data_IF_969429971826
#
_entry.id   IF_969429971826
#
_cell.length_a   1.000
_cell.length_b   1.000
_cell.length_c   1.000
_cell.angle_alpha   90.00
_cell.angle_beta   90.00
_cell.angle_gamma   90.00
#
_symmetry.space_group_name_H-M   'P 1'
#
loop_
_entity.id
_entity.type
_entity.pdbx_description
1 polymer ?
#
# COMPACT_ATOMS: atom_id res chain seq x y z
N UNK A 1 -30.10 -9.60 -18.34
CA UNK A 1 -31.46 -8.65 -18.87
C UNK A 1 -31.67 -7.17 -18.36
N UNK A 2 -31.14 -6.60 -19.53
CA UNK A 2 -31.02 -5.02 -19.28
C UNK A 2 -31.95 -4.62 -18.92
N UNK A 3 -32.31 -3.40 -17.89
CA UNK A 3 -33.60 -2.49 -18.14
C UNK A 3 -33.34 -1.44 -18.26
N UNK A 4 -33.41 -0.49 -19.18
CA UNK A 4 -33.24 0.83 -19.06
C UNK A 4 -33.89 1.66 -18.77
N UNK A 5 -34.39 3.36 -18.24
CA UNK A 5 -35.40 3.81 -18.14
C UNK A 5 -34.54 5.47 -17.86
N UNK A 6 -34.43 6.33 -19.06
CA UNK A 6 -35.70 6.70 -19.59
C UNK A 6 -36.39 7.82 -18.58
N UNK A 7 -35.88 8.90 -19.32
CA UNK A 7 -36.30 10.64 -18.94
C UNK A 7 -37.17 11.17 -18.04
N UNK A 8 -36.78 12.27 -17.79
CA UNK A 8 -37.26 13.67 -17.34
C UNK A 8 -36.46 14.84 -17.62
N UNK A 9 -36.50 15.57 -18.52
CA UNK A 9 -37.28 16.60 -18.37
C UNK A 9 -37.53 18.12 -18.08
N UNK A 10 -37.42 19.06 -18.10
CA UNK A 10 -37.70 20.28 -16.93
C UNK A 10 -36.94 21.54 -17.54
N UNK A 11 -37.03 22.13 -18.80
CA UNK A 11 -36.37 23.20 -18.79
C UNK A 11 -37.63 24.62 -18.26
N UNK A 12 -37.14 25.88 -17.91
CA UNK A 12 -38.02 26.98 -18.18
C UNK A 12 -37.41 28.30 -17.62
N UNK A 13 -36.87 29.63 -18.17
CA UNK A 13 -36.75 31.02 -18.01
C UNK A 13 -36.43 31.18 -16.75
N UNK A 14 -35.82 32.51 -16.51
CA UNK A 14 -35.15 33.59 -17.58
C UNK A 14 -34.37 34.59 -17.09
N UNK A 15 -34.13 35.33 -17.37
CA UNK A 15 -33.39 37.10 -17.66
C UNK A 15 -33.32 37.41 -16.23
N UNK A 16 -32.61 38.43 -15.60
CA UNK A 16 -32.33 40.09 -15.25
C UNK A 16 -30.89 40.11 -14.80
N UNK A 17 -30.33 41.13 -15.75
CA UNK A 17 -29.37 42.08 -16.01
C UNK A 17 -28.80 42.59 -14.55
N UNK A 18 -27.50 42.22 -14.46
CA UNK A 18 -26.68 43.48 -13.42
C UNK A 18 -25.19 43.72 -13.74
N UNK A 19 -25.61 44.57 -14.56
CA UNK A 19 -23.92 44.93 -14.91
C UNK A 19 -22.68 45.79 -13.53
N UNK A 20 -22.05 44.58 -13.41
CA UNK A 20 -20.64 45.10 -12.24
C UNK A 20 -19.20 44.86 -13.02
N UNK A 21 -18.86 45.65 -13.34
CA UNK A 21 -17.20 45.55 -13.63
C UNK A 21 -16.28 45.39 -12.42
N UNK A 22 -15.76 44.09 -12.45
CA UNK A 22 -14.40 44.01 -11.80
C UNK A 22 -13.54 42.74 -12.88
N UNK A 23 -12.74 43.70 -12.86
CA UNK A 23 -11.46 43.18 -13.70
C UNK A 23 -10.73 42.14 -12.08
N UNK A 24 -11.21 40.92 -12.47
CA UNK A 24 -10.78 40.02 -11.58
C UNK A 24 -9.45 38.71 -12.41
N UNK A 25 -8.31 38.89 -12.11
CA UNK A 25 -7.24 38.00 -12.83
C UNK A 25 -7.53 36.82 -13.08
N UNK A 26 -7.42 36.50 -13.94
CA UNK A 26 -6.90 34.64 -14.77
C UNK A 26 -5.72 34.25 -13.35
N UNK A 27 -5.87 33.35 -12.75
CA UNK A 27 -5.59 32.29 -11.90
C UNK A 27 -6.47 31.40 -11.74
N UNK A 28 -5.93 29.99 -13.44
CA UNK A 28 -6.03 28.91 -13.69
C UNK A 28 -5.24 28.67 -12.72
N UNK A 29 -5.04 28.48 -11.30
CA UNK A 29 -4.36 27.27 -10.50
C UNK A 29 -4.86 26.02 -10.79
N UNK A 30 -3.95 25.67 -11.86
CA UNK A 30 -3.68 23.60 -11.86
C UNK A 30 -3.61 23.56 -10.24
N UNK A 31 -4.86 22.65 -9.93
CA UNK A 31 -4.84 21.36 -9.14
C UNK A 31 -3.31 20.57 -8.54
N UNK A 32 -2.07 21.27 -8.43
CA UNK A 32 -0.77 20.68 -8.42
C UNK A 32 -1.30 20.03 -6.91
N UNK A 33 -2.41 18.93 -6.53
CA UNK A 33 -2.51 18.50 -5.43
C UNK A 33 -1.62 17.42 -5.57
N UNK A 34 -0.61 16.87 -4.45
CA UNK A 34 0.49 16.23 -4.79
C UNK A 34 -0.67 14.78 -5.36
N UNK A 35 -0.28 14.35 -6.55
CA UNK A 35 -0.68 12.71 -6.82
C UNK A 35 0.79 11.76 -6.02
N UNK A 36 0.51 12.33 -4.64
CA UNK A 36 1.35 10.93 -3.98
C UNK A 36 0.27 9.71 -3.79
N UNK A 37 0.76 8.50 -4.96
CA UNK A 37 0.39 7.34 -4.52
C UNK A 37 0.69 6.67 -3.60
N UNK A 38 -0.64 5.85 -2.80
CA UNK A 38 -0.25 5.26 -1.61
C UNK A 38 1.20 4.89 -1.58
N UNK A 39 1.77 5.45 -0.14
CA UNK A 39 3.42 5.34 0.24
C UNK A 39 3.35 3.32 0.10
N UNK A 40 3.88 2.97 -0.96
CA UNK A 40 4.39 1.34 -0.54
C UNK A 40 5.08 1.55 0.93
N UNK A 41 4.93 0.76 1.60
CA UNK A 41 5.82 0.82 2.70
C UNK A 41 7.44 0.16 2.40
N UNK A 42 8.30 1.54 3.67
CA UNK A 42 9.59 1.97 3.48
C UNK A 42 10.04 1.05 3.98
N UNK A 43 10.81 0.28 2.95
CA UNK A 43 11.67 -0.55 3.55
C UNK A 43 12.75 0.18 3.64
N UNK A 44 13.05 -0.62 5.31
CA UNK A 44 14.47 0.05 6.39
C UNK A 44 15.48 -0.26 5.13
N UNK A 45 15.95 -0.13 4.09
CA UNK A 45 17.30 -0.21 3.28
C UNK A 45 18.43 -0.18 4.18
N UNK A 46 18.84 -0.61 5.30
CA UNK A 46 19.65 -0.02 5.81
C UNK A 46 21.36 -0.12 5.02
N UNK A 47 22.56 0.26 5.31
CA UNK A 47 23.34 0.24 4.36
C UNK A 47 23.93 -0.88 5.86
N UNK A 48 24.07 -2.23 5.31
CA UNK A 48 24.19 -3.16 6.54
C UNK A 48 25.20 -4.33 5.48
N UNK A 49 26.07 -4.62 5.93
CA UNK A 49 26.93 -5.97 6.17
C UNK A 49 26.06 -7.47 6.48
N UNK A 50 25.64 -8.11 6.00
CA UNK A 50 25.13 -9.42 5.98
C UNK A 50 23.57 -9.37 5.65
N UNK A 51 22.48 -10.08 6.39
CA UNK A 51 21.48 -9.83 5.85
C UNK A 51 20.71 -8.65 5.91
N UNK A 52 20.02 -8.28 4.74
CA UNK A 52 19.26 -7.10 4.29
C UNK A 52 18.18 -7.74 3.68
N UNK A 53 16.90 -7.15 4.11
CA UNK A 53 15.68 -7.24 3.03
C UNK A 53 15.97 -5.80 2.36
N UNK A 54 15.56 -6.55 1.15
CA UNK A 54 15.88 -5.79 -0.12
C UNK A 54 14.57 -5.54 -0.67
N UNK A 55 13.06 -5.83 -0.85
CA UNK A 55 12.19 -5.91 -0.92
C UNK A 55 11.32 -6.41 -0.47
N UNK A 56 9.71 -6.10 -0.60
CA UNK A 56 8.76 -6.73 -0.02
C UNK A 56 7.08 -6.21 -0.05
N UNK A 57 6.79 -7.03 -0.34
CA UNK A 57 5.01 -6.46 -0.82
C UNK A 57 4.17 -7.04 -0.23
N UNK A 58 2.39 -6.82 0.06
CA UNK A 58 1.10 -7.37 0.11
C UNK A 58 0.96 -8.19 -1.02
N UNK A 59 0.49 -9.27 -0.99
CA UNK A 59 0.05 -10.12 -2.23
C UNK A 59 -1.33 -10.77 -1.63
N UNK A 60 -1.98 -10.76 -2.33
CA UNK A 60 -3.58 -11.45 -2.23
C UNK A 60 -3.35 -13.05 -2.38
N UNK A 61 -3.44 -13.82 -1.68
CA UNK A 61 -3.38 -15.55 -1.48
C UNK A 61 -4.64 -15.99 -2.27
N UNK A 62 -4.31 -17.31 -1.97
CA UNK A 62 -5.38 -18.03 -3.19
C UNK A 62 -7.22 -18.12 -2.48
N UNK A 63 -6.68 -17.77 -1.15
CA UNK A 63 -8.10 -17.95 -0.03
C UNK A 63 -8.58 -16.32 -0.31
N UNK A 64 -7.79 -15.22 -0.44
CA UNK A 64 -8.10 -14.24 -0.49
C UNK A 64 -7.39 -14.02 0.97
N UNK A 65 -6.72 -14.48 1.33
CA UNK A 65 -5.78 -14.20 2.57
C UNK A 65 -4.85 -12.50 2.38
N UNK A 66 -4.35 -12.19 3.37
CA UNK A 66 -2.83 -11.28 3.29
C UNK A 66 -1.84 -12.17 3.27
N UNK A 67 -0.72 -12.43 2.24
CA UNK A 67 0.52 -12.75 2.34
C UNK A 67 1.44 -11.41 2.40
N UNK A 68 2.47 -11.45 2.90
CA UNK A 68 3.41 -10.59 3.48
C UNK A 68 4.95 -11.29 2.47
N UNK A 69 4.91 -10.97 1.43
CA UNK A 69 5.99 -11.20 0.21
C UNK A 69 7.42 -10.78 0.80
N UNK A 70 8.64 -11.24 0.96
CA UNK A 70 9.92 -10.76 1.67
C UNK A 70 10.93 -10.96 1.00
N UNK A 71 11.91 -10.09 -0.22
CA UNK A 71 12.86 -10.49 -0.72
C UNK A 71 14.31 -10.03 0.50
N UNK A 72 15.18 -11.15 0.90
CA UNK A 72 16.10 -10.95 1.58
C UNK A 72 17.29 -11.68 1.02
N UNK A 73 19.21 -10.66 0.91
CA UNK A 73 19.82 -11.16 0.35
C UNK A 73 20.62 -11.05 1.66
N UNK A 74 21.84 -11.66 1.57
CA UNK A 74 22.94 -11.80 2.61
C UNK A 74 24.31 -10.88 1.82
N UNK A 75 24.75 -9.95 2.06
CA UNK A 75 25.72 -9.35 1.69
C UNK A 75 27.05 -9.36 2.03
N UNK A 76 26.65 -10.00 3.34
CA UNK A 76 28.14 -10.84 3.66
C UNK A 76 28.90 -11.85 3.47
N UNK A 77 30.34 -11.59 4.01
CA UNK A 77 31.31 -12.80 3.51
C UNK A 77 31.16 -14.25 4.01
N UNK A 78 29.65 -14.44 4.45
CA UNK A 78 29.57 -15.94 5.57
C UNK A 78 28.56 -16.06 6.07
N UNK A 79 28.36 -17.51 6.12
CA UNK A 79 26.63 -17.97 6.07
C UNK A 79 26.11 -17.24 7.43
N UNK A 80 24.86 -16.99 7.56
CA UNK A 80 24.21 -15.95 8.41
C UNK A 80 22.58 -16.53 8.98
N UNK A 81 22.09 -16.25 9.50
CA UNK A 81 20.86 -17.26 9.94
C UNK A 81 20.40 -15.71 10.20
N UNK A 82 18.82 -15.11 10.25
CA UNK A 82 17.49 -14.30 11.00
C UNK A 82 16.91 -14.66 10.84
N UNK A 83 15.66 -13.85 11.63
CA UNK A 83 14.46 -13.70 11.48
C UNK A 83 13.82 -12.55 10.93
N UNK A 84 13.24 -12.93 9.74
CA UNK A 84 12.03 -11.84 9.03
C UNK A 84 10.58 -12.11 9.96
N UNK A 85 10.36 -10.40 10.58
CA UNK A 85 9.36 -10.16 11.08
C UNK A 85 8.71 -8.94 10.13
N UNK A 86 7.44 -9.37 9.85
CA UNK A 86 6.35 -8.64 9.55
C UNK A 86 5.27 -7.89 10.64
N UNK A 87 4.80 -6.66 11.00
CA UNK A 87 3.46 -6.31 11.98
C UNK A 87 3.28 -5.89 10.91
N UNK A 88 1.73 -5.91 10.96
CA UNK A 88 0.51 -5.40 9.88
C UNK A 88 -0.83 -5.30 10.62
N UNK A 89 -0.55 -4.13 10.24
CA UNK A 89 -2.14 -3.67 11.08
C UNK A 89 -3.17 -3.22 9.88
N UNK A 90 -4.13 -3.83 9.81
CA UNK A 90 -5.44 -3.38 9.42
C UNK A 90 -7.17 -3.23 9.63
N UNK A 91 -7.94 -3.02 9.23
CA UNK A 91 -9.53 -2.44 9.76
C UNK A 91 -10.32 -3.84 9.40
N UNK A 92 -10.89 -4.61 10.44
CA UNK A 92 -11.48 -5.74 10.18
C UNK A 92 -12.79 -5.89 10.85
N UNK A 93 -14.27 -5.00 10.08
CA UNK A 93 -15.30 -4.73 11.18
C UNK A 93 -15.19 -3.56 12.01
N UNK A 94 -14.28 -2.73 11.33
CA UNK A 94 -14.20 -1.27 11.52
C UNK A 94 -13.27 -0.73 12.76
N UNK A 95 -12.68 -1.86 13.48
CA UNK A 95 -11.26 -1.82 14.54
C UNK A 95 -10.23 -2.24 13.87
N UNK A 96 -9.17 -1.54 14.07
CA UNK A 96 -7.99 -1.67 13.72
C UNK A 96 -7.66 -2.82 14.88
N UNK A 97 -7.12 -3.57 13.91
CA UNK A 97 -5.95 -5.04 14.17
C UNK A 97 -4.69 -5.13 13.62
N UNK A 98 -3.87 -5.41 14.56
CA UNK A 98 -2.72 -5.32 14.42
C UNK A 98 -2.24 -6.84 14.56
N UNK A 99 -1.29 -7.86 13.53
CA UNK A 99 -0.80 -9.07 13.79
C UNK A 99 0.60 -8.96 13.10
N UNK A 100 1.34 -9.39 14.24
CA UNK A 100 3.15 -9.90 13.75
C UNK A 100 3.06 -11.20 13.46
N UNK A 101 3.52 -11.72 12.69
CA UNK A 101 4.37 -12.95 11.87
C UNK A 101 5.50 -13.02 11.27
N UNK A 102 6.45 -14.08 11.64
CA UNK A 102 8.21 -14.24 11.70
C UNK A 102 8.26 -15.82 10.78
N UNK A 103 9.32 -15.68 10.07
CA UNK A 103 9.92 -16.33 9.55
C UNK A 103 11.30 -16.60 9.74
N UNK A 104 12.12 -17.65 10.30
CA UNK A 104 13.40 -17.70 10.23
C UNK A 104 14.28 -18.27 8.66
N UNK A 105 15.25 -17.37 8.49
CA UNK A 105 16.02 -17.77 6.61
C UNK A 105 17.63 -17.82 7.64
N UNK A 106 17.85 -18.72 6.47
CA UNK A 106 19.39 -18.82 6.36
C UNK A 106 19.79 -19.48 5.02
N UNK A 107 20.53 -18.08 4.67
CA UNK A 107 21.55 -17.96 3.75
C UNK A 107 22.97 -17.84 3.63
N UNK A 108 23.35 -18.51 2.43
CA UNK A 108 24.90 -18.50 2.04
C UNK A 108 24.90 -16.73 1.78
N UNK A 109 26.66 -16.62 1.63
CA UNK A 109 27.30 -15.39 1.59
C UNK A 109 26.46 -15.01 -0.36
N UNK A 110 25.90 -13.94 -0.27
CA UNK A 110 26.06 -13.32 -1.66
C UNK A 110 24.33 -14.12 -2.31
N UNK A 111 23.95 -15.26 -1.49
CA UNK A 111 22.30 -15.58 -1.48
C UNK A 111 21.61 -14.43 -1.54
N UNK A 112 20.51 -14.65 -2.44
CA UNK A 112 19.17 -13.59 -2.31
C UNK A 112 17.95 -15.29 -1.75
N UNK A 113 16.59 -14.94 -1.11
CA UNK A 113 15.97 -15.21 -1.34
C UNK A 113 14.51 -15.13 -1.12
N UNK A 114 13.17 -15.41 -1.50
CA UNK A 114 12.09 -14.94 -1.01
C UNK A 114 11.35 -15.63 0.04
N UNK A 115 11.11 -14.64 0.75
CA UNK A 115 10.28 -15.88 1.91
C UNK A 115 8.83 -14.88 1.91
N UNK A 116 7.61 -15.97 2.02
CA UNK A 116 6.22 -15.40 2.73
C UNK A 116 6.32 -15.81 3.87
N UNK A 117 5.36 -14.53 4.20
CA UNK A 117 4.80 -15.09 5.76
C UNK A 117 3.10 -14.52 5.83
N UNK A 118 2.68 -15.76 5.99
CA UNK A 118 1.02 -16.14 6.20
C UNK A 118 0.75 -15.39 7.25
N UNK A 119 -0.48 -14.15 6.93
CA UNK A 119 -1.15 -13.72 7.89
C UNK A 119 -2.64 -14.30 7.86
N UNK A 120 -3.68 -13.88 9.24
CA UNK A 120 -5.05 -13.91 9.85
C UNK A 120 -5.41 -13.51 9.19
N UNK A 121 -5.39 -12.29 8.46
CA UNK A 121 -5.72 -10.93 7.94
C UNK A 121 -6.22 -10.91 6.34
N UNK A 122 -7.32 -10.59 6.10
CA UNK A 122 -7.56 -10.68 4.65
C UNK A 122 -6.89 -9.38 3.94
N UNK A 123 -6.25 -9.78 2.51
CA UNK A 123 -6.29 -9.11 1.58
C UNK A 123 -6.70 -7.54 1.68
N UNK A 124 -8.25 -7.63 1.11
CA UNK A 124 -9.52 -7.33 1.58
C UNK A 124 -9.32 -6.04 2.48
N UNK A 125 -8.96 -6.21 3.41
CA UNK A 125 -9.32 -5.76 4.64
C UNK A 125 -7.92 -4.42 5.00
N UNK A 126 -7.12 -5.56 4.49
CA UNK A 126 -5.51 -4.64 4.36
C UNK A 126 -5.66 -3.54 3.07
N UNK A 127 -5.87 -3.85 2.30
CA UNK A 127 -6.14 -2.86 1.14
C UNK A 127 -6.65 -1.72 0.89
N UNK A 128 -7.50 -1.80 1.69
CA UNK A 128 -8.29 -0.38 2.59
C UNK A 128 -7.79 0.26 2.90
N UNK A 129 -7.07 0.47 3.81
CA UNK A 129 -6.43 1.32 4.75
C UNK A 129 -5.59 0.66 5.98
N UNK A 130 -5.07 -0.57 5.54
CA UNK A 130 -3.51 -1.28 5.94
C UNK A 130 -2.39 -0.60 5.81
N UNK A 131 -1.47 -0.99 6.78
CA UNK A 131 0.07 -0.67 7.17
C UNK A 131 0.87 -1.75 7.40
N UNK A 132 2.17 -1.86 6.71
CA UNK A 132 3.03 -2.83 7.36
C UNK A 132 4.26 -2.57 7.69
N UNK A 133 4.87 -3.03 8.47
CA UNK A 133 6.61 -3.09 8.72
C UNK A 133 7.13 -4.16 8.34
N UNK A 134 8.34 -4.51 7.92
CA UNK A 134 9.14 -5.74 7.68
C UNK A 134 10.32 -5.26 8.22
N UNK A 135 11.06 -6.05 9.16
CA UNK A 135 12.33 -6.01 9.36
C UNK A 135 12.96 -7.28 10.19
N UNK A 136 14.39 -7.53 9.56
CA UNK A 136 15.13 -8.71 10.19
C UNK A 136 15.62 -8.84 11.30
N UNK A 137 15.99 -9.70 11.72
CA UNK A 137 16.91 -9.08 13.28
C UNK A 137 17.68 -10.56 13.88
#
# INVERSE_FOLDING_TARGET
>A
MNRRRLLATGARLAAASGVAALAGCTAAGDPSGPLTPPRSPEATAGPGEGLVITDFTDVEGDDGDLLVRVTVENRGGEERTGTIVATVTATVDGEEREETVSRDVTLAPGERTEATLETSLSFESFSGSGSMRVEIV
#
